data_IF_087755525095
#
_entry.id   IF_087755525095
#
_cell.length_a   1.000
_cell.length_b   1.000
_cell.length_c   1.000
_cell.angle_alpha   90.00
_cell.angle_beta   90.00
_cell.angle_gamma   90.00
#
_symmetry.space_group_name_H-M   'P 1'
#
loop_
_entity.id
_entity.type
_entity.pdbx_description
1 polymer ?
#
# COMPACT_ATOMS: atom_id res chain seq x y z
N UNK A 1 5.48 -18.91 -7.64
CA UNK A 1 4.65 -17.49 -8.15
C UNK A 1 5.45 -16.83 -8.98
N UNK A 2 5.14 -16.73 -10.35
CA UNK A 2 6.26 -15.93 -11.34
C UNK A 2 7.00 -14.15 -10.94
N UNK A 3 7.51 -14.83 -10.59
CA UNK A 3 8.70 -13.74 -10.68
C UNK A 3 8.84 -13.34 -12.24
N UNK A 4 8.33 -12.56 -12.70
CA UNK A 4 8.41 -12.13 -14.78
C UNK A 4 9.22 -11.10 -14.47
N UNK A 5 10.91 -11.13 -14.88
CA UNK A 5 11.43 -10.59 -15.27
C UNK A 5 11.09 -8.93 -16.01
N UNK A 6 11.38 -8.07 -15.53
CA UNK A 6 10.55 -6.55 -15.71
C UNK A 6 11.64 -6.47 -16.95
N UNK A 7 11.10 -5.97 -18.34
CA UNK A 7 11.59 -6.28 -19.59
C UNK A 7 11.94 -4.55 -19.38
N UNK A 8 13.39 -3.56 -19.58
CA UNK A 8 13.23 -2.81 -19.37
C UNK A 8 12.74 -1.74 -20.23
N UNK A 9 11.76 -1.50 -20.90
CA UNK A 9 10.98 -0.90 -21.17
C UNK A 9 9.37 -0.94 -20.80
N UNK A 10 8.72 -0.40 -19.79
CA UNK A 10 7.52 -0.16 -18.87
C UNK A 10 7.26 0.78 -17.72
N UNK A 11 7.11 1.96 -18.85
CA UNK A 11 6.90 3.18 -17.82
C UNK A 11 6.07 2.82 -17.06
N UNK A 12 5.61 2.17 -15.94
CA UNK A 12 4.54 2.24 -14.80
C UNK A 12 4.29 3.94 -14.40
N UNK A 13 3.45 4.34 -14.21
CA UNK A 13 3.35 5.62 -13.64
C UNK A 13 2.58 5.63 -12.26
N UNK A 14 2.30 4.37 -12.10
CA UNK A 14 0.98 4.04 -11.19
C UNK A 14 1.10 2.67 -9.91
N UNK A 15 1.67 2.27 -9.45
CA UNK A 15 1.65 0.93 -8.73
C UNK A 15 0.10 1.07 -7.36
N UNK A 16 -0.61 0.14 -7.19
CA UNK A 16 -1.89 -0.21 -6.43
C UNK A 16 -1.11 -1.75 -5.31
N UNK A 17 -1.21 -1.58 -4.59
CA UNK A 17 -0.93 -2.56 -3.24
C UNK A 17 -2.39 -2.75 -2.63
N UNK A 18 -2.70 -4.55 -3.47
CA UNK A 18 -3.61 -4.55 -2.43
C UNK A 18 -3.48 -5.00 -0.91
N UNK A 19 -4.90 -5.43 -0.18
CA UNK A 19 -4.30 -5.63 0.92
C UNK A 19 -3.35 -5.25 1.97
N UNK A 20 -2.88 -4.23 2.12
CA UNK A 20 -1.62 -3.73 2.29
C UNK A 20 -1.56 -3.93 3.86
N UNK A 21 -1.77 -3.86 4.88
CA UNK A 21 -1.95 -4.43 5.93
C UNK A 21 -1.43 -5.70 6.25
N UNK A 22 -1.45 -6.96 4.77
CA UNK A 22 -0.71 -8.02 5.15
C UNK A 22 0.46 -8.09 4.50
N UNK A 23 1.21 -6.86 3.79
CA UNK A 23 2.18 -6.74 3.04
C UNK A 23 3.48 -7.07 4.01
N UNK A 24 4.62 -7.90 3.64
CA UNK A 24 5.67 -8.15 4.38
C UNK A 24 6.96 -7.23 3.81
N UNK A 25 8.07 -7.24 4.30
CA UNK A 25 9.17 -6.66 4.06
C UNK A 25 9.76 -7.04 2.92
N UNK A 26 9.48 -7.87 2.46
CA UNK A 26 9.76 -8.30 0.73
C UNK A 26 8.81 -7.15 -0.49
N UNK A 27 8.02 -6.70 -0.02
CA UNK A 27 7.11 -5.76 -0.91
C UNK A 27 7.47 -4.32 -0.09
N UNK A 28 7.96 -3.94 0.69
CA UNK A 28 8.62 -2.78 0.60
C UNK A 28 10.20 -2.40 -0.26
N UNK A 29 10.96 -3.26 -0.60
CA UNK A 29 11.78 -2.85 -1.75
C UNK A 29 11.21 -3.17 -3.34
N UNK A 30 10.03 -3.21 -3.52
CA UNK A 30 9.00 -2.70 -4.58
C UNK A 30 8.49 -1.23 -4.21
N UNK A 31 8.35 -1.25 -3.29
CA UNK A 31 7.60 0.30 -2.84
C UNK A 31 8.78 1.24 -3.20
N UNK A 32 9.86 1.36 -2.47
CA UNK A 32 11.24 2.21 -2.55
C UNK A 32 11.76 2.38 -3.42
N UNK A 33 11.61 1.14 -4.57
CA UNK A 33 12.13 1.28 -6.14
C UNK A 33 11.27 2.18 -6.89
N UNK A 34 9.97 1.73 -6.21
CA UNK A 34 8.99 2.46 -7.15
C UNK A 34 9.00 4.14 -6.82
N UNK A 35 8.86 4.47 -5.43
CA UNK A 35 9.25 5.56 -5.25
C UNK A 35 10.76 6.67 -5.93
N UNK A 36 11.92 5.70 -6.23
CA UNK A 36 12.78 6.45 -6.49
C UNK A 36 12.67 6.58 -8.01
N UNK A 37 11.81 5.79 -8.91
CA UNK A 37 11.23 6.48 -10.07
C UNK A 37 10.19 7.30 -10.08
N UNK A 38 9.70 7.71 -9.10
CA UNK A 38 8.78 8.87 -9.18
C UNK A 38 7.52 8.37 -9.48
N UNK A 39 7.13 7.06 -9.46
CA UNK A 39 5.93 6.22 -9.43
C UNK A 39 4.80 6.73 -8.30
N UNK A 40 3.90 6.94 -8.75
CA UNK A 40 2.74 6.87 -7.37
C UNK A 40 2.01 5.64 -6.77
N UNK A 41 2.23 5.50 -5.92
CA UNK A 41 2.12 4.22 -5.07
C UNK A 41 0.27 4.30 -4.11
N UNK A 42 -0.26 3.66 -4.37
CA UNK A 42 -1.66 3.89 -3.92
C UNK A 42 -1.45 2.13 -3.04
N UNK A 43 -2.30 1.95 -1.50
CA UNK A 43 -1.74 1.25 -0.59
C UNK A 43 -3.67 1.22 -0.21
N UNK A 44 -4.07 0.04 -0.56
CA UNK A 44 -5.51 -0.34 0.15
C UNK A 44 -5.23 -0.87 1.13
N UNK A 45 -6.55 -1.22 2.25
CA UNK A 45 -6.53 -1.77 2.89
C UNK A 45 -7.96 -2.06 3.66
N UNK A 46 -8.05 -3.02 4.31
CA UNK A 46 -9.12 -2.77 5.24
C UNK A 46 -9.44 -2.58 6.58
N UNK A 47 -7.91 -2.28 7.06
CA UNK A 47 -8.19 -1.98 7.98
C UNK A 47 -6.75 -0.75 8.23
N UNK A 48 -6.86 -0.12 9.34
CA UNK A 48 -6.04 0.85 9.59
C UNK A 48 -5.67 0.96 11.41
N UNK A 49 -4.65 0.47 11.53
CA UNK A 49 -3.97 0.07 12.90
C UNK A 49 -3.18 1.38 13.04
N UNK A 50 -2.53 1.68 13.96
CA UNK A 50 -1.47 2.19 14.91
C UNK A 50 0.10 1.54 13.85
N UNK A 51 0.28 0.36 13.93
CA UNK A 51 1.18 0.03 13.46
C UNK A 51 1.14 -0.16 11.73
N UNK A 52 0.41 0.10 11.19
CA UNK A 52 0.00 0.32 9.51
C UNK A 52 0.12 1.88 9.49
N UNK A 53 -0.18 2.64 10.19
CA UNK A 53 -0.10 3.85 9.89
C UNK A 53 1.53 4.63 10.09
N UNK A 54 1.88 3.66 11.12
CA UNK A 54 3.59 4.05 11.33
C UNK A 54 4.71 3.36 10.14
N UNK A 55 4.01 2.16 9.67
CA UNK A 55 4.93 2.05 8.18
C UNK A 55 4.12 3.03 6.89
N UNK A 56 3.53 3.52 7.32
CA UNK A 56 2.85 4.18 6.10
C UNK A 56 3.64 5.63 5.80
N UNK A 57 3.50 5.91 7.21
CA UNK A 57 4.97 7.40 7.43
C UNK A 57 6.30 6.87 7.25
N UNK A 58 6.66 5.82 7.83
CA UNK A 58 8.08 5.72 7.35
C UNK A 58 8.71 5.35 5.91
N UNK A 59 7.23 4.56 5.26
CA UNK A 59 7.81 4.72 3.70
C UNK A 59 7.38 5.68 2.86
N UNK A 60 6.31 6.85 3.21
CA UNK A 60 5.91 7.34 2.39
C UNK A 60 6.06 8.71 2.92
N UNK A 61 6.41 8.96 4.39
CA UNK A 61 6.97 10.26 4.43
C UNK A 61 5.70 10.72 5.36
N UNK A 62 4.95 11.91 4.79
CA UNK A 62 3.72 12.21 4.30
C UNK A 62 2.07 11.42 3.64
N UNK A 63 2.39 10.51 4.03
CA UNK A 63 0.76 9.74 2.87
C UNK A 63 -0.53 10.33 2.77
N UNK A 64 -1.48 10.79 1.98
CA UNK A 64 -2.64 10.88 2.23
C UNK A 64 -3.20 10.27 2.47
N UNK A 65 -3.90 9.85 4.08
CA UNK A 65 -5.35 8.91 3.95
C UNK A 65 -6.63 9.18 3.96
N UNK A 66 -7.06 8.58 3.21
CA UNK A 66 -8.22 8.52 3.31
C UNK A 66 -8.64 7.23 3.81
N UNK A 67 -10.14 7.28 4.90
CA UNK A 67 -10.27 6.62 5.66
C UNK A 67 -11.88 6.46 5.82
N UNK A 68 -12.35 5.10 5.12
CA UNK A 68 -14.25 4.97 5.54
C UNK A 68 -14.63 4.43 6.42
N UNK A 69 -14.67 5.00 7.57
CA UNK A 69 -15.28 4.56 8.98
C UNK A 69 -16.89 3.63 9.10
N UNK A 70 -16.85 2.33 8.60
CA UNK A 70 -18.06 1.86 8.39
C UNK A 70 -18.17 1.42 9.56
N UNK A 71 -19.09 2.51 10.82
CA UNK A 71 -19.89 1.68 11.89
C UNK A 71 -20.94 1.05 11.38
N UNK A 72 -21.00 -0.48 12.37
CA UNK A 72 -21.94 -1.32 11.61
C UNK A 72 -22.30 -1.42 12.91
N UNK A 73 -23.81 -0.66 12.95
CA UNK A 73 -24.74 -0.95 13.73
C UNK A 73 -25.49 -2.00 13.70
N UNK A 74 -24.83 -3.49 14.28
CA UNK A 74 -25.80 -4.69 14.41
C UNK A 74 -26.93 -4.55 15.92
N UNK A 75 -27.96 -3.76 15.90
CA UNK A 75 -28.76 -4.33 17.27
C UNK A 75 -29.71 -5.26 16.24
N UNK A 76 -29.00 -6.47 17.33
CA UNK A 76 -29.82 -7.92 16.97
C UNK A 76 -30.24 -7.63 18.30
N UNK A 77 -31.73 -7.46 18.09
CA UNK A 77 -32.12 -8.31 19.75
C UNK A 77 -32.92 -9.72 19.26
#
# INVERSE_FOLDING_TARGET
MALHMISKEHNFTHIVIDEFHRTDVISYQIIEYALKQSVKVFCLSVTVDAALQERCVTYFGEPLIFEVNVQRRYNIR
#
